data_IF_749889303458
#
_entry.id   IF_749889303458
#
_cell.length_a   1.000
_cell.length_b   1.000
_cell.length_c   1.000
_cell.angle_alpha   90.00
_cell.angle_beta   90.00
_cell.angle_gamma   90.00
#
_symmetry.space_group_name_H-M   'P 1'
#
loop_
_entity.id
_entity.type
_entity.pdbx_description
1 polymer ?
#
# COMPACT_ATOMS: atom_id res chain seq x y z
N UNK A 1 -48.67 11.44 -34.99
CA UNK A 1 -46.95 11.50 -34.70
C UNK A 1 -46.36 12.65 -34.47
N UNK A 2 -45.69 12.95 -33.44
CA UNK A 2 -45.72 14.26 -33.18
C UNK A 2 -44.27 14.36 -33.39
N UNK A 3 -43.02 14.83 -33.73
CA UNK A 3 -42.01 14.99 -34.21
C UNK A 3 -41.09 15.59 -33.15
N UNK A 4 -41.69 15.67 -31.91
CA UNK A 4 -40.84 16.16 -30.74
C UNK A 4 -40.39 15.30 -29.96
N UNK A 5 -40.48 14.03 -30.49
CA UNK A 5 -39.94 13.27 -29.58
C UNK A 5 -38.30 12.72 -29.87
N UNK A 6 -38.04 13.15 -30.75
CA UNK A 6 -36.17 12.47 -31.60
C UNK A 6 -35.10 13.65 -30.53
N UNK A 7 -35.80 14.69 -30.37
CA UNK A 7 -34.84 16.18 -30.01
C UNK A 7 -34.20 15.75 -28.75
N UNK A 8 -34.80 14.96 -28.09
CA UNK A 8 -34.19 15.22 -26.32
C UNK A 8 -33.28 13.95 -26.32
N UNK A 9 -32.73 12.83 -27.44
CA UNK A 9 -31.97 11.93 -27.03
C UNK A 9 -30.91 12.01 -27.60
N UNK A 10 -30.15 13.24 -28.12
CA UNK A 10 -28.73 14.12 -28.86
C UNK A 10 -27.87 14.61 -27.99
N UNK A 11 -29.15 15.49 -26.88
CA UNK A 11 -28.01 15.99 -26.07
C UNK A 11 -27.27 15.70 -24.47
N UNK A 12 -27.66 14.21 -24.67
CA UNK A 12 -27.10 13.58 -23.41
C UNK A 12 -25.87 12.52 -23.85
N UNK A 13 -25.22 12.67 -24.95
CA UNK A 13 -23.78 12.45 -25.61
C UNK A 13 -22.39 13.25 -25.47
N UNK A 14 -23.15 14.61 -25.19
CA UNK A 14 -21.85 15.58 -24.90
C UNK A 14 -21.26 15.87 -23.76
N UNK A 15 -21.76 15.05 -22.72
CA UNK A 15 -21.17 15.60 -21.49
C UNK A 15 -19.89 14.71 -20.44
N UNK A 16 -19.00 14.19 -21.73
CA UNK A 16 -17.99 13.73 -21.01
C UNK A 16 -17.11 15.09 -21.32
N UNK A 17 -16.79 15.95 -20.22
CA UNK A 17 -15.97 16.51 -19.47
C UNK A 17 -14.77 15.63 -19.51
N UNK A 18 -13.86 15.81 -20.50
CA UNK A 18 -12.24 15.60 -20.27
C UNK A 18 -11.77 16.25 -19.83
N UNK A 19 -11.92 16.03 -17.99
CA UNK A 19 -11.16 16.65 -17.09
C UNK A 19 -9.46 16.36 -17.82
N UNK A 20 -8.84 17.88 -18.08
CA UNK A 20 -7.57 17.76 -18.67
C UNK A 20 -6.39 17.58 -17.17
N UNK A 21 -5.77 16.98 -17.41
CA UNK A 21 -4.47 17.02 -16.17
C UNK A 21 -4.17 18.53 -16.30
N UNK A 22 -4.44 18.81 -14.94
CA UNK A 22 -4.07 20.21 -14.31
C UNK A 22 -2.19 20.02 -14.61
N UNK A 23 -1.89 21.03 -15.37
CA UNK A 23 -0.50 21.17 -15.37
C UNK A 23 -0.17 22.14 -14.04
N UNK A 24 1.01 21.53 -13.53
CA UNK A 24 1.55 21.56 -12.47
C UNK A 24 2.65 22.74 -13.00
N UNK A 25 2.34 24.31 -12.66
CA UNK A 25 3.62 24.68 -12.95
C UNK A 25 4.83 24.16 -11.26
N UNK A 26 5.57 23.58 -11.67
CA UNK A 26 6.95 23.94 -10.74
C UNK A 26 7.59 24.97 -10.80
N UNK A 27 7.99 26.13 -9.97
CA UNK A 27 8.83 26.71 -9.90
C UNK A 27 9.97 26.13 -9.49
N UNK A 28 10.95 26.03 -10.23
CA UNK A 28 12.28 25.48 -10.24
C UNK A 28 13.21 26.62 -9.51
N UNK A 29 13.80 25.88 -8.14
CA UNK A 29 15.36 26.08 -7.48
C UNK A 29 16.03 25.20 -7.69
N UNK A 30 17.18 24.95 -8.07
CA UNK A 30 18.30 24.20 -8.19
C UNK A 30 18.32 22.38 -8.00
N UNK A 31 17.29 21.70 -8.46
CA UNK A 31 17.73 20.54 -8.10
C UNK A 31 18.16 20.20 -10.07
N UNK A 32 18.36 19.47 -10.34
CA UNK A 32 18.80 18.62 -11.91
C UNK A 32 17.39 18.42 -11.87
N UNK A 33 16.76 19.65 -12.66
CA UNK A 33 15.23 18.61 -13.11
C UNK A 33 15.57 17.72 -14.01
N UNK A 34 14.86 16.62 -13.63
CA UNK A 34 14.50 15.80 -15.25
C UNK A 34 13.72 17.04 -15.69
N UNK A 35 14.06 17.14 -17.15
CA UNK A 35 13.41 17.74 -17.88
C UNK A 35 11.92 16.77 -17.98
N UNK A 36 10.97 17.17 -17.49
CA UNK A 36 9.29 16.55 -18.04
C UNK A 36 9.11 17.53 -18.81
N UNK A 37 9.80 17.34 -19.95
CA UNK A 37 9.41 17.43 -21.19
C UNK A 37 8.36 16.32 -21.61
N UNK A 38 6.94 16.56 -21.23
CA UNK A 38 6.00 15.41 -21.46
C UNK A 38 6.11 15.47 -23.08
N UNK A 39 7.26 14.69 -23.44
CA UNK A 39 6.82 14.23 -25.06
C UNK A 39 5.65 14.00 -24.78
N UNK A 40 4.76 14.22 -26.21
CA UNK A 40 3.34 13.80 -26.56
C UNK A 40 3.67 12.04 -26.69
N UNK A 41 2.31 11.49 -26.60
CA UNK A 41 2.73 10.29 -26.84
C UNK A 41 3.12 9.80 -28.18
N UNK A 42 3.19 10.75 -29.00
CA UNK A 42 3.64 10.70 -30.55
C UNK A 42 5.07 10.35 -30.79
N UNK A 43 5.60 11.62 -29.45
CA UNK A 43 7.28 11.85 -29.17
C UNK A 43 7.81 10.56 -29.51
N UNK A 44 6.93 9.92 -28.13
CA UNK A 44 7.64 8.98 -27.33
C UNK A 44 7.54 8.07 -28.50
N UNK A 45 6.81 7.56 -28.99
CA UNK A 45 6.42 6.47 -30.22
C UNK A 45 7.66 7.01 -30.86
N UNK A 46 8.11 7.96 -31.59
CA UNK A 46 8.88 8.16 -31.93
C UNK A 46 10.59 7.93 -31.51
N UNK A 47 10.50 8.26 -30.27
CA UNK A 47 11.93 7.99 -29.61
C UNK A 47 12.04 6.40 -29.49
N UNK A 48 11.01 5.49 -29.29
CA UNK A 48 10.73 4.66 -28.49
C UNK A 48 10.74 3.48 -30.56
N UNK A 49 10.90 4.07 -31.58
CA UNK A 49 11.22 3.57 -32.61
C UNK A 49 12.33 3.55 -32.98
N UNK A 50 12.89 4.95 -32.78
CA UNK A 50 14.51 5.08 -32.96
C UNK A 50 15.69 4.04 -31.94
N UNK A 51 15.26 3.68 -30.73
CA UNK A 51 15.82 2.83 -29.90
C UNK A 51 15.53 1.64 -29.09
N UNK A 52 16.62 0.95 -29.44
CA UNK A 52 16.38 -0.73 -29.18
C UNK A 52 15.31 -1.03 -27.82
N UNK A 53 14.26 -1.21 -27.05
CA UNK A 53 13.82 -1.33 -26.30
C UNK A 53 13.87 -3.16 -25.96
N UNK A 54 14.19 -3.72 -24.96
CA UNK A 54 14.11 -5.31 -24.88
C UNK A 54 12.52 -5.38 -25.03
N UNK A 55 12.64 -6.49 -24.80
CA UNK A 55 10.90 -7.20 -24.90
C UNK A 55 10.78 -6.92 -23.45
N UNK A 56 9.56 -7.30 -22.63
CA UNK A 56 9.43 -7.40 -21.20
C UNK A 56 10.17 -8.59 -20.90
N UNK A 57 9.84 -9.82 -22.06
CA UNK A 57 10.69 -11.41 -21.47
C UNK A 57 11.93 -11.50 -21.71
N UNK A 58 12.50 -10.49 -22.08
CA UNK A 58 14.04 -10.10 -21.82
C UNK A 58 14.89 -9.39 -21.31
N UNK A 59 13.77 -9.21 -19.97
CA UNK A 59 13.90 -8.22 -18.97
C UNK A 59 13.43 -8.75 -17.58
N UNK A 60 14.68 -9.39 -17.00
CA UNK A 60 14.36 -9.96 -15.60
C UNK A 60 14.89 -8.85 -14.15
N UNK A 61 14.07 -9.43 -12.87
CA UNK A 61 13.75 -8.24 -12.31
C UNK A 61 15.55 -8.53 -11.31
N UNK A 62 16.05 -9.02 -11.84
CA UNK A 62 17.36 -9.21 -11.12
C UNK A 62 18.22 -8.37 -12.20
N UNK A 63 17.90 -8.41 -13.23
CA UNK A 63 18.53 -7.10 -14.21
C UNK A 63 18.23 -5.55 -13.74
N UNK A 64 16.96 -5.48 -13.75
CA UNK A 64 16.57 -4.28 -12.88
C UNK A 64 17.07 -3.97 -10.94
N UNK A 65 17.29 -4.69 -10.65
CA UNK A 65 17.81 -4.22 -9.49
C UNK A 65 19.39 -3.92 -9.42
N UNK A 66 19.91 -4.48 -10.99
CA UNK A 66 21.58 -4.39 -10.90
C UNK A 66 21.68 -2.78 -11.66
N UNK A 67 20.69 -2.46 -12.08
CA UNK A 67 20.24 -1.21 -13.20
C UNK A 67 20.31 0.09 -12.39
N UNK A 68 21.10 0.94 -12.61
CA UNK A 68 21.33 2.28 -12.04
C UNK A 68 19.19 2.97 -11.99
N UNK A 69 19.07 3.41 -11.02
CA UNK A 69 17.29 4.30 -10.40
C UNK A 69 17.01 4.74 -11.91
N UNK A 70 17.66 5.50 -12.44
CA UNK A 70 17.37 6.33 -13.72
C UNK A 70 17.45 5.80 -14.92
N UNK A 71 17.78 4.60 -15.23
CA UNK A 71 17.70 3.70 -16.35
C UNK A 71 16.60 2.87 -16.23
N UNK A 72 16.34 2.24 -14.84
CA UNK A 72 14.99 1.19 -14.94
C UNK A 72 14.20 2.15 -14.61
N UNK A 73 14.15 3.46 -13.97
CA UNK A 73 12.81 4.28 -13.76
C UNK A 73 12.52 4.64 -15.47
N UNK A 74 13.51 4.42 -16.62
CA UNK A 74 12.76 4.75 -17.80
C UNK A 74 12.42 3.76 -18.83
N UNK A 75 13.50 2.53 -18.30
CA UNK A 75 12.49 1.51 -19.22
C UNK A 75 11.09 0.84 -18.43
N UNK A 76 11.13 1.38 -17.45
CA UNK A 76 9.62 0.94 -16.74
C UNK A 76 8.38 2.29 -17.43
N UNK A 77 8.94 3.11 -17.44
CA UNK A 77 7.89 4.23 -17.99
C UNK A 77 8.10 3.78 -19.57
N UNK A 78 8.84 3.35 -20.45
CA UNK A 78 8.80 3.32 -22.01
C UNK A 78 7.51 2.06 -21.78
N UNK A 79 7.84 0.99 -21.11
CA UNK A 79 6.74 -0.18 -20.92
C UNK A 79 5.68 0.30 -21.04
N UNK A 80 5.06 0.99 -19.48
CA UNK A 80 4.29 1.84 -19.19
C UNK A 80 3.60 2.57 -21.18
N UNK A 81 4.11 3.43 -21.14
CA UNK A 81 3.50 3.97 -22.42
C UNK A 81 3.31 3.24 -23.63
N UNK A 82 4.11 2.01 -23.54
CA UNK A 82 3.63 1.78 -24.56
C UNK A 82 2.32 0.60 -24.30
N UNK A 83 1.88 0.14 -23.19
CA UNK A 83 0.76 0.05 -22.89
C UNK A 83 -0.59 1.21 -22.89
N UNK A 84 -0.14 2.24 -22.67
CA UNK A 84 -1.19 3.12 -23.40
C UNK A 84 -1.33 3.21 -24.27
N UNK A 85 -0.17 3.06 -25.48
CA UNK A 85 -0.56 3.20 -27.01
C UNK A 85 -1.57 2.07 -27.44
N UNK A 86 -1.92 0.96 -26.29
CA UNK A 86 -2.70 -0.29 -27.14
C UNK A 86 -1.35 -1.46 -27.77
N UNK A 87 -0.46 -1.22 -26.69
CA UNK A 87 0.97 -2.44 -26.95
C UNK A 87 1.30 -3.28 -25.60
N UNK A 88 -0.08 -2.83 -24.70
CA UNK A 88 0.18 -3.73 -23.71
C UNK A 88 -0.06 -5.11 -23.37
N UNK A 89 0.45 -5.70 -22.80
CA UNK A 89 0.04 -7.33 -22.59
C UNK A 89 -1.14 -7.78 -22.20
N UNK A 90 -1.74 -8.97 -22.63
CA UNK A 90 -2.74 -9.41 -21.92
C UNK A 90 -2.86 -10.11 -20.56
N UNK A 91 -3.67 -9.50 -19.41
CA UNK A 91 -3.87 -10.20 -18.20
C UNK A 91 -4.15 -11.45 -18.29
N UNK A 92 -3.26 -12.67 -18.67
CA UNK A 92 -3.26 -14.15 -19.03
C UNK A 92 -2.70 -15.21 -17.80
N UNK A 93 -1.68 -14.19 -16.84
CA UNK A 93 -1.31 -14.96 -16.04
C UNK A 93 -1.85 -14.96 -14.59
N UNK A 94 -2.28 -16.39 -13.98
CA UNK A 94 -2.73 -16.53 -12.62
C UNK A 94 -2.21 -17.78 -12.08
N UNK A 95 -1.41 -17.81 -11.32
CA UNK A 95 -0.32 -18.57 -10.34
C UNK A 95 -1.37 -19.79 -10.01
N UNK A 96 -1.13 -20.83 -9.96
CA UNK A 96 -2.04 -21.91 -9.01
C UNK A 96 -1.78 -21.80 -7.49
N UNK A 97 -2.53 -21.59 -7.32
CA UNK A 97 -2.95 -21.97 -5.62
C UNK A 97 -1.55 -22.49 -4.72
N UNK A 98 -1.47 -23.58 -5.26
CA UNK A 98 -0.12 -25.12 -4.52
C UNK A 98 1.63 -24.33 -5.22
N UNK A 99 1.22 -23.38 -6.41
CA UNK A 99 2.58 -22.54 -6.53
C UNK A 99 2.56 -20.97 -5.69
N UNK A 100 2.02 -20.83 -5.02
CA UNK A 100 2.00 -19.75 -4.15
C UNK A 100 2.41 -20.00 -2.30
N UNK A 101 3.32 -20.28 -1.74
CA UNK A 101 4.28 -20.35 -0.98
C UNK A 101 3.23 -19.70 0.41
N UNK A 102 3.00 -20.33 1.32
CA UNK A 102 2.08 -19.29 2.51
C UNK A 102 3.21 -19.53 3.85
N UNK A 103 3.59 -18.84 4.89
CA UNK A 103 4.00 -18.81 5.94
C UNK A 103 3.01 -18.18 7.04
N UNK A 104 2.99 -18.98 7.81
CA UNK A 104 2.16 -18.56 9.14
C UNK A 104 2.79 -18.50 10.38
N UNK A 105 2.66 -17.59 11.28
CA UNK A 105 3.44 -17.26 11.96
C UNK A 105 2.09 -17.21 13.45
N UNK A 106 1.81 -17.56 14.80
CA UNK A 106 0.87 -17.79 15.49
C UNK A 106 1.40 -18.50 16.69
N UNK A 107 1.77 -17.60 17.63
CA UNK A 107 2.13 -17.76 19.05
C UNK A 107 3.33 -18.49 19.25
N UNK A 108 4.02 -18.06 18.69
CA UNK A 108 5.54 -18.21 18.89
C UNK A 108 5.78 -19.49 17.89
N UNK A 109 4.99 -20.02 16.69
CA UNK A 109 5.12 -20.88 16.12
C UNK A 109 5.18 -20.59 14.43
N UNK A 110 6.07 -21.14 13.46
CA UNK A 110 6.09 -20.97 12.19
C UNK A 110 5.74 -22.74 11.40
N UNK A 111 4.44 -22.36 10.74
CA UNK A 111 4.25 -23.17 9.64
C UNK A 111 4.78 -22.82 8.16
N UNK A 112 4.52 -23.46 7.54
CA UNK A 112 4.84 -23.17 5.95
C UNK A 112 4.41 -24.70 5.02
N UNK A 113 3.46 -23.73 4.20
CA UNK A 113 2.71 -24.51 3.22
C UNK A 113 2.09 -24.04 1.71
N UNK A 114 1.49 -24.18 1.36
CA UNK A 114 1.23 -23.05 0.22
C UNK A 114 -0.47 -22.87 0.14
N UNK A 115 -0.71 -21.84 -0.58
CA UNK A 115 -2.27 -21.24 -0.54
C UNK A 115 -3.40 -22.28 -0.92
N UNK A 116 -3.67 -23.13 -1.56
CA UNK A 116 -3.88 -23.94 -1.57
C UNK A 116 -4.62 -24.88 -0.05
N UNK A 117 -3.92 -25.14 0.79
CA UNK A 117 -3.95 -25.58 2.27
C UNK A 117 -3.42 -24.66 3.64
N UNK A 118 -3.43 -23.32 3.32
CA UNK A 118 -3.11 -22.47 3.94
C UNK A 118 -4.10 -22.26 5.39
N UNK A 119 -5.41 -22.98 4.79
CA UNK A 119 -6.74 -22.23 5.81
C UNK A 119 -6.77 -23.60 6.90
N UNK A 120 -6.84 -24.68 6.60
CA UNK A 120 -6.29 -25.94 7.21
C UNK A 120 -5.18 -25.88 7.98
N UNK A 121 -4.24 -25.33 7.60
CA UNK A 121 -2.69 -25.53 9.07
C UNK A 121 -3.19 -23.96 9.49
N UNK A 122 -3.54 -23.12 9.02
CA UNK A 122 -4.00 -22.12 10.23
C UNK A 122 -4.54 -22.75 11.40
N UNK A 123 -5.98 -23.58 10.83
CA UNK A 123 -7.17 -24.20 11.78
C UNK A 123 -6.20 -24.72 12.68
N UNK A 124 -5.18 -25.52 12.59
CA UNK A 124 -4.60 -26.44 13.44
C UNK A 124 -3.18 -25.62 14.04
N UNK A 125 -3.19 -24.61 14.42
CA UNK A 125 -2.37 -23.75 14.76
C UNK A 125 -3.13 -23.08 16.40
N UNK A 126 -2.25 -23.43 17.31
CA UNK A 126 -2.89 -22.75 18.51
C UNK A 126 -3.14 -21.39 18.49
N UNK A 127 -4.16 -21.08 19.22
CA UNK A 127 -4.49 -19.11 19.46
C UNK A 127 -4.90 -18.46 17.85
N UNK A 128 -4.57 -19.41 17.01
CA UNK A 128 -5.07 -18.44 15.60
C UNK A 128 -6.01 -17.59 15.81
N UNK A 129 -6.18 -16.46 15.19
CA UNK A 129 -6.89 -16.12 14.84
C UNK A 129 -7.81 -14.88 16.18
N UNK A 130 -7.38 -15.52 17.69
CA UNK A 130 -7.79 -15.02 18.74
C UNK A 130 -7.67 -13.53 18.98
N UNK A 131 -6.75 -12.87 18.30
CA UNK A 131 -6.15 -11.61 18.53
C UNK A 131 -6.35 -10.70 16.63
N UNK A 132 -5.68 -9.86 16.27
CA UNK A 132 -5.59 -9.55 14.90
C UNK A 132 -4.84 -10.41 14.48
N UNK A 133 -5.07 -10.64 12.68
CA UNK A 133 -4.38 -11.18 11.65
C UNK A 133 -4.22 -10.69 10.71
N UNK A 134 -2.93 -10.37 10.61
CA UNK A 134 -2.15 -9.98 9.38
C UNK A 134 -2.00 -10.46 8.40
N UNK A 135 -2.20 -10.20 7.17
CA UNK A 135 -2.12 -10.73 5.60
C UNK A 135 -1.22 -9.97 5.07
N UNK A 136 -0.12 -10.38 4.75
CA UNK A 136 1.17 -9.68 4.08
C UNK A 136 1.20 -10.66 2.13
N UNK A 137 0.91 -10.15 1.67
CA UNK A 137 1.12 -10.39 0.12
C UNK A 137 2.07 -9.99 -0.56
N UNK A 138 2.86 -10.43 -0.73
CA UNK A 138 4.53 -10.18 -1.41
C UNK A 138 4.05 -9.97 -2.98
N UNK A 139 5.13 -8.64 -3.29
CA UNK A 139 5.02 -8.04 -4.98
C UNK A 139 6.04 -8.99 -5.97
N UNK A 140 6.68 -9.42 -5.47
CA UNK A 140 8.22 -9.56 -6.30
C UNK A 140 9.10 -10.38 -5.63
N UNK A 141 9.71 -10.86 -6.49
CA UNK A 141 10.54 -12.65 -6.26
C UNK A 141 10.97 -12.43 -4.93
N UNK A 142 11.50 -13.20 -3.93
CA UNK A 142 12.31 -13.00 -2.68
C UNK A 142 13.56 -13.68 -3.48
N UNK A 143 14.14 -13.89 -4.61
CA UNK A 143 15.70 -13.97 -5.10
C UNK A 143 16.15 -12.77 -5.00
N UNK A 144 15.93 -11.55 -5.31
CA UNK A 144 16.68 -10.62 -5.23
C UNK A 144 16.50 -9.70 -3.62
N UNK A 145 17.88 -9.26 -3.52
CA UNK A 145 18.25 -8.96 -2.42
C UNK A 145 17.15 -7.62 -1.83
N UNK A 146 17.04 -6.63 -2.60
CA UNK A 146 16.16 -5.51 -1.98
C UNK A 146 15.21 -6.52 -1.49
N UNK A 147 14.47 -7.54 -1.82
CA UNK A 147 13.00 -8.04 -1.59
C UNK A 147 13.54 -8.63 -0.18
N UNK A 148 14.49 -9.72 -0.32
CA UNK A 148 14.16 -10.52 0.74
C UNK A 148 14.55 -9.91 1.92
N UNK A 149 15.51 -8.24 1.90
CA UNK A 149 15.80 -7.72 2.77
C UNK A 149 14.41 -6.69 3.88
N UNK A 150 14.09 -6.01 3.06
CA UNK A 150 12.34 -5.94 3.06
C UNK A 150 11.30 -6.66 3.72
N UNK A 151 11.37 -7.49 3.26
CA UNK A 151 10.67 -8.74 3.82
C UNK A 151 10.98 -9.69 5.14
N UNK A 152 11.91 -9.80 5.09
CA UNK A 152 12.65 -9.71 6.56
C UNK A 152 12.02 -8.59 7.56
N UNK A 153 12.60 -7.93 7.07
CA UNK A 153 12.48 -6.40 7.79
C UNK A 153 10.87 -6.46 8.58
N UNK A 154 10.13 -6.70 7.36
CA UNK A 154 8.84 -6.80 7.62
C UNK A 154 8.64 -7.92 8.70
N UNK A 155 8.72 -8.81 8.73
CA UNK A 155 8.16 -10.10 9.26
C UNK A 155 8.76 -10.23 10.95
N UNK A 156 10.38 -9.85 10.90
CA UNK A 156 10.82 -9.30 12.27
C UNK A 156 10.26 -8.41 13.06
N UNK A 157 9.76 -7.04 12.40
CA UNK A 157 9.03 -6.15 13.24
C UNK A 157 7.29 -6.58 13.52
N UNK A 158 6.72 -7.40 12.88
CA UNK A 158 5.77 -8.42 13.35
C UNK A 158 6.00 -9.09 14.27
N UNK A 159 6.87 -10.07 14.18
CA UNK A 159 7.45 -11.31 15.07
C UNK A 159 7.71 -9.88 16.89
N UNK A 160 8.44 -9.03 16.35
CA UNK A 160 8.77 -7.87 17.59
C UNK A 160 7.52 -7.51 18.23
N UNK A 161 6.43 -7.05 17.56
CA UNK A 161 4.95 -6.33 17.90
C UNK A 161 4.39 -7.30 18.38
N UNK A 162 4.15 -8.61 18.30
CA UNK A 162 3.64 -9.98 18.55
C UNK A 162 4.51 -10.63 20.13
N UNK A 163 5.44 -10.33 19.77
CA UNK A 163 6.39 -10.88 21.71
C UNK A 163 6.06 -9.82 22.51
N UNK A 164 6.06 -8.32 22.20
CA UNK A 164 5.73 -7.51 23.55
C UNK A 164 4.53 -7.07 23.71
N UNK A 165 4.17 -7.50 25.25
CA UNK A 165 3.30 -7.61 25.75
C UNK A 165 2.10 -6.62 25.63
N UNK A 166 0.82 -6.55 25.82
CA UNK A 166 -0.29 -5.65 25.34
C UNK A 166 -0.40 -4.37 26.52
N UNK A 167 0.55 -3.46 26.41
CA UNK A 167 0.43 -2.65 27.66
C UNK A 167 0.45 -1.38 27.36
N UNK A 168 0.13 -1.14 25.86
CA UNK A 168 -0.43 0.23 24.65
C UNK A 168 -1.77 -0.08 24.62
N UNK A 169 -2.20 -1.26 23.65
CA UNK A 169 -3.74 -1.26 23.35
C UNK A 169 -4.61 -1.59 24.32
N UNK A 170 -4.08 -2.12 25.47
CA UNK A 170 -5.56 -2.32 26.67
C UNK A 170 -6.11 -1.43 26.86
N UNK A 171 -5.30 -0.32 26.97
CA UNK A 171 -5.69 1.06 27.51
C UNK A 171 -6.61 1.80 26.76
N UNK A 172 -6.96 1.62 25.34
CA UNK A 172 -7.43 2.01 24.53
C UNK A 172 -8.96 1.87 24.30
N UNK A 173 -9.29 0.45 24.71
CA UNK A 173 -10.62 -0.24 24.74
C UNK A 173 -11.03 0.05 26.02
N UNK A 174 -10.54 0.60 27.41
CA UNK A 174 -10.93 0.37 29.00
C UNK A 174 -12.26 1.15 29.31
N UNK A 175 -13.19 0.41 28.42
CA UNK A 175 -14.40 0.90 29.14
C UNK A 175 -14.78 -0.22 29.66
N UNK A 176 -14.88 -1.57 29.57
CA UNK A 176 -15.16 -2.76 29.88
C UNK A 176 -14.24 -3.73 30.67
N UNK A 177 -14.91 -3.67 31.71
CA UNK A 177 -14.08 -4.89 32.71
C UNK A 177 -12.85 -5.95 32.30
N UNK A 178 -11.82 -5.65 33.98
CA UNK A 178 -10.56 -6.09 33.97
C UNK A 178 -10.81 -7.24 34.04
N UNK A 179 -10.24 -7.96 32.62
CA UNK A 179 -9.88 -9.20 32.52
C UNK A 179 -8.83 -9.67 33.31
N UNK A 180 -8.64 -10.37 33.99
CA UNK A 180 -7.51 -11.04 34.82
C UNK A 180 -6.05 -10.94 34.30
N UNK A 181 -5.07 -10.33 34.71
CA UNK A 181 -3.60 -10.15 34.03
C UNK A 181 -3.30 -11.59 33.64
N UNK A 182 -3.38 -12.58 34.06
CA UNK A 182 -2.93 -13.91 33.44
C UNK A 182 -3.25 -14.63 31.87
N UNK A 183 -4.32 -14.09 31.92
CA UNK A 183 -4.87 -14.29 30.71
C UNK A 183 -4.76 -12.96 29.66
N UNK A 184 -4.27 -11.76 29.75
CA UNK A 184 -3.89 -10.95 29.01
C UNK A 184 -2.89 -11.45 28.52
N UNK A 185 -1.58 -12.23 29.09
CA UNK A 185 -0.27 -12.63 28.58
C UNK A 185 -0.12 -13.61 27.21
N UNK A 186 -1.24 -13.79 26.66
CA UNK A 186 -1.39 -14.69 25.19
C UNK A 186 -2.24 -14.37 24.66
N UNK A 187 -2.46 -12.95 23.95
CA UNK A 187 -3.03 -12.41 23.11
C UNK A 187 -2.54 -13.03 21.78
N UNK A 188 -3.64 -14.14 20.95
CA UNK A 188 -3.37 -15.10 19.72
C UNK A 188 -2.56 -13.75 18.73
N UNK A 189 -1.66 -12.80 18.41
CA UNK A 189 -2.12 -12.20 17.04
C UNK A 189 -1.26 -13.13 15.91
N UNK A 190 -1.29 -13.05 15.00
CA UNK A 190 -1.20 -14.10 13.65
C UNK A 190 -0.79 -13.17 12.44
N UNK A 191 -0.03 -13.85 11.80
CA UNK A 191 0.94 -13.22 11.00
C UNK A 191 1.11 -14.56 9.93
N UNK A 192 0.24 -13.59 9.05
CA UNK A 192 0.00 -14.81 7.03
C UNK A 192 0.91 -14.39 6.35
N UNK A 193 2.14 -14.68 5.94
CA UNK A 193 3.26 -13.99 4.75
C UNK A 193 2.98 -14.94 3.55
N UNK A 194 1.90 -14.03 2.67
CA UNK A 194 1.69 -15.67 1.18
C UNK A 194 2.62 -14.49 0.44
N UNK A 195 3.74 -15.52 -0.28
CA UNK A 195 4.38 -15.14 -1.04
C UNK A 195 4.28 -15.13 -2.91
N UNK A 196 2.95 -14.00 -3.46
CA UNK A 196 2.91 -14.16 -4.29
C UNK A 196 3.85 -14.06 -5.71
N UNK A 197 4.87 -12.71 -4.93
CA UNK A 197 5.96 -12.72 -5.78
C UNK A 197 6.89 -13.48 -6.60
N UNK A 198 6.59 -14.71 -5.53
CA UNK A 198 7.95 -16.14 -5.92
C UNK A 198 7.11 -16.50 -7.34
N UNK A 199 6.01 -15.94 -7.37
CA UNK A 199 5.61 -16.70 -8.85
C UNK A 199 6.30 -15.27 -10.20
N UNK A 200 6.61 -14.22 -9.77
CA UNK A 200 6.55 -13.31 -10.95
C UNK A 200 8.11 -13.55 -11.01
N UNK A 201 8.41 -14.21 -12.07
CA UNK A 201 10.12 -14.19 -12.30
C UNK A 201 10.39 -12.75 -13.28
N UNK A 202 9.54 -12.16 -13.68
CA UNK A 202 9.98 -11.13 -14.58
C UNK A 202 9.25 -10.19 -14.96
N UNK A 203 9.35 -9.53 -15.75
CA UNK A 203 8.47 -8.29 -16.63
C UNK A 203 7.47 -8.47 -16.75
N UNK A 204 7.44 -9.18 -17.73
CA UNK A 204 6.06 -9.86 -18.45
C UNK A 204 5.17 -9.95 -17.73
N UNK A 205 5.53 -11.36 -16.78
CA UNK A 205 5.03 -12.08 -16.23
C UNK A 205 4.33 -10.74 -14.62
N UNK A 206 4.83 -9.68 -14.40
CA UNK A 206 4.34 -8.62 -13.38
C UNK A 206 3.47 -7.95 -14.60
N UNK A 207 3.26 -7.69 -15.45
CA UNK A 207 2.96 -7.01 -16.65
C UNK A 207 1.73 -7.82 -17.01
N UNK A 208 1.37 -9.30 -17.40
CA UNK A 208 0.56 -9.93 -17.39
C UNK A 208 -0.16 -10.63 -16.45
N UNK A 209 -0.12 -10.05 -15.18
CA UNK A 209 -0.22 -10.64 -13.93
C UNK A 209 -2.15 -10.75 -14.01
N UNK A 210 -2.85 -11.37 -14.11
CA UNK A 210 -4.39 -11.18 -14.41
C UNK A 210 -4.91 -10.63 -12.47
N UNK A 211 -4.80 -9.25 -12.07
CA UNK A 211 -5.05 -8.90 -10.60
C UNK A 211 -6.46 -9.57 -10.18
N UNK A 212 -7.50 -9.27 -11.21
CA UNK A 212 -9.03 -9.59 -10.84
C UNK A 212 -8.91 -10.99 -10.54
N UNK A 213 -8.67 -11.72 -11.43
CA UNK A 213 -8.76 -13.06 -11.22
C UNK A 213 -7.95 -14.25 -10.14
N UNK A 214 -6.78 -13.02 -9.98
CA UNK A 214 -5.68 -13.68 -8.68
C UNK A 214 -6.74 -13.17 -7.17
N UNK A 215 -6.94 -11.88 -7.03
CA UNK A 215 -7.98 -11.25 -7.03
C UNK A 215 -9.33 -11.89 -5.94
N UNK A 216 -10.08 -12.53 -6.93
CA UNK A 216 -10.69 -13.60 -6.59
C UNK A 216 -10.67 -14.37 -5.78
N UNK A 217 -9.11 -15.24 -6.03
CA UNK A 217 -8.89 -16.30 -5.93
C UNK A 217 -8.62 -16.18 -4.47
N UNK A 218 -7.80 -15.16 -3.74
CA UNK A 218 -7.73 -14.86 -2.76
C UNK A 218 -8.61 -14.29 -1.92
N UNK A 219 -9.42 -13.75 -2.22
CA UNK A 219 -10.72 -13.56 -1.48
C UNK A 219 -11.59 -14.52 -0.93
N UNK A 220 -11.55 -15.69 -1.95
CA UNK A 220 -12.65 -16.68 -1.52
C UNK A 220 -11.50 -17.34 -0.50
N UNK A 221 -10.17 -17.47 -0.82
CA UNK A 221 -9.91 -18.11 0.47
C UNK A 221 -9.83 -17.37 1.78
N UNK A 222 -9.89 -16.34 1.80
CA UNK A 222 -9.88 -15.47 2.86
C UNK A 222 -11.54 -15.37 4.06
N UNK A 223 -12.53 -15.73 2.62
CA UNK A 223 -14.06 -16.12 3.31
C UNK A 223 -13.65 -17.66 3.69
N UNK A 224 -12.93 -18.66 3.21
CA UNK A 224 -12.60 -19.79 3.98
C UNK A 224 -11.95 -19.62 5.09
N UNK A 225 -10.67 -18.65 5.27
CA UNK A 225 -10.36 -18.58 6.88
C UNK A 225 -11.21 -18.01 7.96
N UNK A 226 -11.83 -17.25 7.25
CA UNK A 226 -12.76 -16.17 8.40
C UNK A 226 -13.63 -17.85 8.58
N UNK A 227 -14.44 -18.64 7.96
CA UNK A 227 -15.62 -19.17 8.14
C UNK A 227 -14.99 -20.93 8.90
N UNK A 228 -13.74 -20.88 8.36
CA UNK A 228 -13.36 -22.32 9.26
C UNK A 228 -12.40 -21.94 10.29
N UNK A 229 -11.77 -20.88 10.34
CA UNK A 229 -10.83 -20.56 11.49
C UNK A 229 -11.81 -19.54 12.37
N UNK A 230 -12.77 -19.11 12.46
CA UNK A 230 -13.43 -18.44 13.38
C UNK A 230 -13.04 -16.83 13.30
N UNK A 231 -12.28 -16.71 12.02
CA UNK A 231 -11.40 -14.86 12.01
C UNK A 231 -12.70 -13.98 11.95
N UNK A 232 -13.23 -13.58 12.59
CA UNK A 232 -13.93 -11.91 11.93
C UNK A 232 -13.40 -10.99 10.72
N UNK A 233 -14.43 -10.44 10.63
CA UNK A 233 -13.75 -9.20 9.63
C UNK A 233 -12.82 -8.13 10.12
N UNK A 234 -13.29 -7.91 10.95
CA UNK A 234 -13.18 -6.68 11.91
C UNK A 234 -11.33 -6.61 12.69
N UNK A 235 -10.74 -7.90 12.43
CA UNK A 235 -9.83 -8.39 13.25
C UNK A 235 -8.97 -8.56 11.94
N UNK A 236 -9.21 -8.32 10.64
CA UNK A 236 -8.11 -9.38 9.41
C UNK A 236 -7.65 -7.45 9.10
N UNK A 237 -6.06 -7.46 8.79
CA UNK A 237 -5.35 -6.46 8.16
C UNK A 237 -4.76 -7.30 7.25
N UNK A 238 -5.24 -6.42 5.76
CA UNK A 238 -4.20 -6.95 4.52
C UNK A 238 -3.37 -6.05 4.63
N UNK A 239 -1.96 -6.33 4.36
CA UNK A 239 -1.41 -5.93 3.96
C UNK A 239 -0.58 -6.15 2.37
N UNK A 240 -0.28 -5.46 1.33
CA UNK A 240 -0.30 -5.43 0.21
C UNK A 240 1.14 -4.78 -0.70
N UNK A 241 2.25 -5.84 -1.05
CA UNK A 241 3.35 -5.03 -1.51
C UNK A 241 2.98 -4.60 -3.16
N UNK A 242 3.50 -3.82 -3.61
CA UNK A 242 3.00 -3.83 -5.16
C UNK A 242 1.88 -4.55 -5.77
N UNK A 243 2.37 -5.18 -6.65
CA UNK A 243 0.91 -5.71 -7.11
C UNK A 243 -0.08 -6.78 -6.55
N UNK A 244 1.02 -6.95 -5.22
CA UNK A 244 0.24 -7.31 -4.01
C UNK A 244 -0.59 -6.74 -3.58
N UNK A 245 -0.62 -5.60 -3.58
CA UNK A 245 -1.86 -4.42 -2.91
C UNK A 245 -2.96 -4.47 -4.07
N UNK A 246 -2.55 -4.34 -5.59
CA UNK A 246 -4.13 -4.40 -6.33
C UNK A 246 -4.49 -6.03 -5.90
N UNK A 247 -4.38 -6.90 -5.60
CA UNK A 247 -4.64 -8.54 -5.64
C UNK A 247 -5.08 -8.31 -4.23
N UNK A 248 -4.72 -7.62 -2.93
CA UNK A 248 -5.29 -7.02 -1.69
C UNK A 248 -7.05 -5.94 -2.23
N UNK A 249 -6.95 -5.89 -3.14
CA UNK A 249 -8.35 -4.72 -3.50
C UNK A 249 -8.82 -5.66 -3.69
N UNK A 250 -8.97 -6.27 -4.72
CA UNK A 250 -9.61 -7.19 -5.82
C UNK A 250 -10.07 -8.47 -4.57
N UNK A 251 -9.42 -8.70 -3.60
CA UNK A 251 -9.51 -9.89 -2.78
C UNK A 251 -10.62 -9.17 -1.49
N UNK A 252 -10.67 -7.94 -1.13
CA UNK A 252 -11.30 -6.93 -0.20
C UNK A 252 -12.55 -6.94 -0.80
N UNK A 253 -12.92 -6.66 -2.26
CA UNK A 253 -14.39 -6.85 -3.14
C UNK A 253 -15.08 -8.06 -2.99
N UNK A 254 -14.35 -9.06 -3.39
CA UNK A 254 -14.82 -10.52 -3.34
C UNK A 254 -15.28 -10.95 -2.26
N UNK A 255 -14.20 -10.57 -0.99
CA UNK A 255 -14.25 -11.22 0.48
C UNK A 255 -16.39 -10.14 0.97
N UNK A 256 -16.33 -9.27 0.48
CA UNK A 256 -17.03 -8.22 0.73
C UNK A 256 -18.73 -8.64 0.28
N UNK A 257 -18.66 -9.31 -1.27
CA UNK A 257 -19.40 -9.40 -1.95
C UNK A 257 -20.03 -10.89 -1.44
N UNK A 258 -19.20 -11.76 -1.35
CA UNK A 258 -19.56 -12.94 -0.35
C UNK A 258 -20.64 -13.29 1.27
N UNK A 259 -19.54 -12.43 2.04
CA UNK A 259 -19.87 -11.47 3.35
C UNK A 259 -20.68 -10.62 3.42
N UNK A 260 -20.72 -9.43 2.70
CA UNK A 260 -21.23 -8.33 3.19
C UNK A 260 -20.65 -8.02 4.32
N UNK A 261 -19.23 -8.20 4.76
CA UNK A 261 -18.20 -7.61 5.70
C UNK A 261 -17.24 -7.01 5.03
N UNK A 262 -16.71 -6.16 5.65
CA UNK A 262 -15.16 -5.37 4.75
C UNK A 262 -14.08 -5.92 6.22
N UNK A 263 -13.08 -5.89 5.75
CA UNK A 263 -11.39 -6.27 6.40
C UNK A 263 -11.40 -4.88 7.37
N UNK A 264 -11.05 -4.73 8.14
CA UNK A 264 -10.48 -3.76 8.97
C UNK A 264 -9.69 -2.97 8.57
N UNK A 265 -8.85 -3.49 7.84
CA UNK A 265 -7.41 -2.40 6.81
C UNK A 265 -7.12 -3.18 5.82
N UNK A 266 -6.78 -2.36 4.83
CA UNK A 266 -5.72 -2.88 3.32
C UNK A 266 -4.92 -1.82 3.79
N UNK A 267 -3.54 -2.17 3.70
CA UNK A 267 -2.44 -1.22 3.64
C UNK A 267 -1.61 -1.34 2.33
N UNK A 268 -1.14 -0.50 1.88
CA UNK A 268 -0.75 -0.46 0.59
C UNK A 268 0.50 -0.34 0.40
N UNK A 269 2.00 -1.15 -0.16
CA UNK A 269 3.11 -0.57 0.20
C UNK A 269 3.78 -0.50 -1.44
N UNK A 270 3.70 0.67 -1.91
CA UNK A 270 4.04 1.13 -3.30
C UNK A 270 3.39 0.42 -3.97
N UNK A 271 1.83 0.34 -4.31
CA UNK A 271 0.68 -0.26 -5.38
C UNK A 271 1.07 -0.07 -6.28
N UNK A 272 1.23 -1.15 -7.19
CA UNK A 272 2.02 -1.02 -8.72
C UNK A 272 1.19 -0.18 -9.45
N UNK A 273 2.13 0.31 -10.49
CA UNK A 273 1.51 0.70 -11.83
C UNK A 273 0.94 -0.47 -12.81
N UNK A 274 -0.12 -0.62 -12.86
CA UNK A 274 -1.04 -1.85 -13.69
C UNK A 274 -0.60 -1.02 -15.36
N UNK A 275 -0.04 -2.69 -15.61
CA UNK A 275 0.83 -2.58 -17.18
C UNK A 275 0.02 -3.37 -18.25
N UNK A 276 -0.99 -4.06 -17.79
CA UNK A 276 -1.85 -4.87 -18.71
C UNK A 276 -2.59 -3.79 -19.93
N UNK A 277 -2.90 -4.65 -21.03
CA UNK A 277 -3.70 -4.36 -21.21
C UNK A 277 -5.02 -3.37 -21.11
N UNK A 278 -5.65 -2.26 -21.01
CA UNK A 278 -6.89 -2.24 -20.84
C UNK A 278 -6.96 -1.82 -19.39
N UNK A 279 -6.06 -1.78 -18.77
CA UNK A 279 -5.31 -1.50 -17.30
C UNK A 279 -6.66 -0.60 -16.55
N UNK A 280 -6.94 0.46 -17.16
CA UNK A 280 -7.96 1.51 -17.00
C UNK A 280 -9.02 0.92 -16.39
N UNK A 281 -9.65 0.14 -17.11
CA UNK A 281 -11.06 -0.99 -16.70
C UNK A 281 -10.72 -2.20 -15.86
N UNK A 282 -9.08 -2.74 -15.35
CA UNK A 282 -9.31 -3.68 -14.28
C UNK A 282 -9.39 -2.94 -12.97
N UNK A 283 -10.26 -3.30 -11.91
CA UNK A 283 -10.40 -3.27 -10.93
C UNK A 283 -9.05 -3.46 -10.03
N UNK A 284 -8.25 -2.53 -9.49
CA UNK A 284 -7.24 -2.79 -8.66
C UNK A 284 -7.38 -1.84 -7.13
N UNK A 285 -7.11 -2.18 -6.48
CA UNK A 285 -7.32 -1.54 -4.98
C UNK A 285 -7.57 0.07 -4.94
N UNK A 286 -8.93 -0.09 -4.35
CA UNK A 286 -9.63 1.43 -4.09
C UNK A 286 -9.79 1.20 -2.39
N UNK A 287 -10.20 2.99 -2.46
CA UNK A 287 -10.83 2.85 -1.06
C UNK A 287 -12.01 2.19 -0.24
N UNK A 288 -12.56 1.64 -1.03
CA UNK A 288 -13.87 0.99 -0.87
C UNK A 288 -13.58 -0.32 -0.49
N UNK A 289 -12.42 -0.81 -0.29
CA UNK A 289 -12.08 -2.49 -0.58
C UNK A 289 -12.08 -3.21 0.71
N UNK A 290 -11.91 -2.14 1.98
CA UNK A 290 -11.98 -2.08 3.50
C UNK A 290 -12.34 -1.23 4.37
N UNK A 291 -12.57 -0.85 5.53
CA UNK A 291 -13.06 -0.19 6.40
C UNK A 291 -12.67 0.82 5.92
N UNK A 292 -10.66 0.71 5.99
CA UNK A 292 -9.81 1.54 6.04
C UNK A 292 -8.47 1.41 4.93
N UNK A 293 -8.43 2.43 4.06
CA UNK A 293 -7.45 1.58 2.97
C UNK A 293 -5.97 3.10 2.85
N UNK A 294 -4.74 2.85 3.35
CA UNK A 294 -3.93 3.39 3.09
C UNK A 294 -3.04 2.97 2.24
N UNK A 295 -2.03 3.96 1.58
CA UNK A 295 -1.01 3.75 0.94
C UNK A 295 0.52 4.55 0.69
N UNK A 296 1.27 3.73 1.13
CA UNK A 296 2.73 4.53 1.16
C UNK A 296 3.65 4.59 -0.69
N UNK A 297 3.84 5.47 -1.23
CA UNK A 297 4.31 5.55 -2.56
C UNK A 297 5.85 5.94 -2.25
N UNK A 298 6.05 5.16 -3.06
CA UNK A 298 7.97 5.29 -2.91
C UNK A 298 8.54 5.04 -4.42
N UNK A 299 7.95 4.62 -5.12
CA UNK A 299 8.59 4.56 -6.71
C UNK A 299 7.90 5.23 -7.52
N UNK A 300 7.01 5.96 -7.69
CA UNK A 300 6.34 6.79 -8.43
C UNK A 300 6.92 6.79 -9.98
N UNK A 301 8.08 6.77 -10.40
CA UNK A 301 8.69 7.09 -11.42
C UNK A 301 9.31 5.35 -11.82
N UNK A 302 8.98 4.49 -11.28
CA UNK A 302 9.26 2.92 -11.88
C UNK A 302 8.24 2.05 -11.89
N UNK A 303 8.22 1.36 -10.44
CA UNK A 303 7.46 0.35 -10.34
C UNK A 303 5.87 0.32 -9.87
N UNK A 304 5.92 1.34 -8.93
CA UNK A 304 4.67 2.00 -7.86
C UNK A 304 3.59 3.15 -8.87
N UNK A 305 2.86 3.57 -8.48
CA UNK A 305 1.67 4.68 -9.07
C UNK A 305 1.70 5.44 -8.36
N UNK A 306 1.56 6.85 -8.87
CA UNK A 306 1.54 8.13 -8.26
C UNK A 306 -0.45 7.99 -8.07
N UNK A 307 -0.96 7.04 -8.30
CA UNK A 307 -2.53 7.46 -8.52
C UNK A 307 -2.90 7.24 -7.15
N UNK A 308 -3.85 8.19 -6.38
CA UNK A 308 -4.56 8.14 -5.06
C UNK A 308 -5.13 6.80 -4.85
N UNK A 309 -5.20 5.77 -4.10
CA UNK A 309 -5.96 4.73 -4.11
C UNK A 309 -6.39 4.53 -2.67
N UNK A 310 -5.83 5.21 -1.29
CA UNK A 310 -6.36 5.02 -0.65
C UNK A 310 -7.56 6.13 0.46
N UNK A 311 -7.73 6.11 1.31
CA UNK A 311 -8.23 6.78 2.33
C UNK A 311 -7.50 7.75 2.80
N UNK A 312 -6.57 7.39 2.88
CA UNK A 312 -5.04 8.32 3.11
C UNK A 312 -3.64 7.56 2.20
N UNK A 313 -3.31 8.42 1.30
CA UNK A 313 -2.27 8.60 0.33
C UNK A 313 -0.85 9.08 0.54
N UNK A 314 0.13 8.39 1.60
CA UNK A 314 1.32 8.94 1.76
C UNK A 314 2.57 9.01 0.99
N UNK A 315 3.20 10.39 1.07
CA UNK A 315 3.80 10.60 -0.35
C UNK A 315 5.54 11.32 0.24
N UNK A 316 6.15 10.31 0.89
CA UNK A 316 7.44 10.66 1.50
C UNK A 316 8.65 10.96 0.26
N UNK A 317 9.02 12.69 1.10
CA UNK A 317 9.93 13.25 -0.06
C UNK A 317 8.93 13.74 -1.31
N UNK A 318 7.61 13.53 -1.40
CA UNK A 318 6.69 14.15 -2.32
C UNK A 318 6.25 13.44 -3.51
N UNK A 319 5.07 13.29 -4.39
CA UNK A 319 4.99 12.49 -5.42
C UNK A 319 5.84 12.45 -6.76
N UNK A 320 6.78 13.46 -6.47
CA UNK A 320 7.25 13.29 -7.70
C UNK A 320 9.22 13.08 -7.92
N UNK A 321 9.39 13.09 -6.50
CA UNK A 321 10.44 12.70 -6.08
C UNK A 321 11.26 11.30 -6.41
N UNK A 322 10.15 10.44 -6.25
CA UNK A 322 10.69 8.89 -6.10
C UNK A 322 11.91 8.87 -5.49
N UNK A 323 12.20 7.72 -4.83
CA UNK A 323 12.80 7.56 -3.73
C UNK A 323 14.20 7.85 -4.59
N UNK A 324 15.23 9.19 -3.54
CA UNK A 324 16.21 9.63 -3.56
C UNK A 324 16.96 8.67 -3.03
N UNK A 325 16.48 7.48 -1.97
CA UNK A 325 17.44 7.20 -1.48
C UNK A 325 17.43 5.77 -1.50
N UNK A 326 17.77 5.09 -3.14
CA UNK A 326 17.44 4.15 -4.02
C UNK A 326 18.63 3.84 -5.03
N UNK A 327 19.28 3.06 -5.02
CA UNK A 327 19.94 3.04 -6.28
C UNK A 327 19.60 2.22 -7.49
N UNK A 328 18.43 1.32 -7.22
CA UNK A 328 17.57 0.84 -8.54
C UNK A 328 15.81 1.12 -8.30
N UNK A 329 15.47 0.60 -9.42
CA UNK A 329 14.03 0.74 -9.24
C UNK A 329 13.18 -0.05 -8.00
N UNK A 330 13.66 -1.50 -7.80
CA UNK A 330 13.48 -2.19 -7.42
C UNK A 330 13.53 -2.01 -5.58
N UNK A 331 14.93 -1.48 -5.46
CA UNK A 331 15.00 -1.13 -3.31
C UNK A 331 14.10 0.17 -3.53
N UNK A 332 13.59 1.26 -4.75
CA UNK A 332 12.73 2.61 -4.60
C UNK A 332 11.48 2.19 -4.19
N UNK A 333 11.13 0.92 -4.52
CA UNK A 333 9.54 0.20 -4.34
C UNK A 333 10.08 -0.63 -2.86
N UNK A 334 10.74 -1.35 -2.50
CA UNK A 334 10.57 -1.41 -1.18
C UNK A 334 11.11 -0.67 -0.06
N UNK A 335 11.28 0.22 -0.50
CA UNK A 335 10.85 1.28 0.44
C UNK A 335 10.06 1.56 1.50
N UNK A 336 8.93 1.87 1.10
CA UNK A 336 7.51 1.34 1.60
C UNK A 336 7.22 0.55 2.78
N UNK A 337 8.20 -0.51 2.52
CA UNK A 337 8.01 -1.84 3.47
C UNK A 337 8.65 -1.64 4.20
N UNK A 338 10.06 -0.83 4.19
CA UNK A 338 10.94 -1.03 4.92
C UNK A 338 10.37 0.48 5.82
N UNK A 339 9.91 1.43 5.35
CA UNK A 339 9.06 2.43 6.45
C UNK A 339 8.31 2.05 7.29
N UNK A 340 7.47 0.99 6.40
CA UNK A 340 5.95 0.51 7.12
C UNK A 340 6.61 -0.04 7.86
N UNK A 341 7.39 -1.41 8.03
CA UNK A 341 8.37 -2.14 9.48
C UNK A 341 8.50 -1.74 10.16
N UNK A 342 9.37 -0.28 10.22
CA UNK A 342 9.62 0.57 11.01
C UNK A 342 8.80 0.78 11.90
N UNK A 343 7.82 1.29 11.65
CA UNK A 343 6.86 2.04 11.94
C UNK A 343 5.90 0.77 12.76
N UNK A 344 5.85 -0.13 12.54
CA UNK A 344 5.24 -1.57 13.24
C UNK A 344 6.26 -1.98 14.55
N UNK A 345 7.67 -1.51 14.44
CA UNK A 345 8.54 -1.78 15.87
C UNK A 345 8.05 -1.35 17.10
N UNK A 346 7.58 -1.35 18.02
CA UNK A 346 7.02 -0.96 19.10
C UNK A 346 8.06 0.44 19.80
N UNK A 347 7.16 1.37 19.81
CA UNK A 347 7.91 2.66 20.03
C UNK A 347 8.12 3.25 19.12
N UNK A 348 8.25 2.99 18.02
CA UNK A 348 8.41 3.58 16.51
C UNK A 348 7.00 3.75 16.02
N UNK A 349 5.78 3.71 16.21
CA UNK A 349 4.57 3.91 15.78
C UNK A 349 4.21 5.29 15.51
N UNK A 350 4.69 6.13 15.96
CA UNK A 350 5.11 8.10 15.64
C UNK A 350 6.17 8.51 14.89
N UNK A 351 7.41 7.81 14.62
CA UNK A 351 8.12 8.14 14.47
C UNK A 351 8.07 8.65 12.82
N UNK A 352 6.99 8.73 11.52
CA UNK A 352 6.75 9.24 10.53
C UNK A 352 5.52 10.34 10.95
N UNK A 353 5.82 11.47 11.14
CA UNK A 353 4.91 12.53 10.99
C UNK A 353 4.81 13.15 9.67
N UNK A 354 3.44 13.03 9.21
CA UNK A 354 3.31 13.70 7.88
C UNK A 354 2.45 14.48 7.95
N UNK A 355 1.99 15.73 6.76
CA UNK A 355 1.19 16.82 7.27
C UNK A 355 0.24 16.19 5.69
N UNK A 356 -0.64 17.12 5.53
CA UNK A 356 -1.84 17.12 4.32
C UNK A 356 -1.32 18.37 3.36
N UNK A 357 -0.52 18.37 2.12
CA UNK A 357 0.10 19.02 1.27
C UNK A 357 -0.73 18.28 0.22
N UNK A 358 -0.57 19.16 -1.11
CA UNK A 358 -0.38 19.00 -2.37
C UNK A 358 1.19 18.96 -3.30
N UNK A 359 2.39 19.36 -2.61
CA UNK A 359 3.73 19.11 -2.46
C UNK A 359 4.90 19.38 -1.42
N UNK A 360 5.93 19.00 -1.84
CA UNK A 360 6.74 19.17 -1.08
C UNK A 360 7.14 20.48 -0.56
N UNK A 361 7.14 21.68 -1.60
CA UNK A 361 6.81 22.90 -1.05
C UNK A 361 5.81 23.48 -0.60
N UNK A 362 4.74 23.00 -0.45
CA UNK A 362 3.25 23.35 0.25
C UNK A 362 3.65 22.67 1.42
N UNK A 363 4.35 21.83 1.94
CA UNK A 363 4.63 20.30 2.79
C UNK A 363 5.91 21.82 3.65
N UNK A 364 6.81 22.04 3.00
CA UNK A 364 8.03 22.94 3.89
C UNK A 364 6.92 24.21 4.04
N UNK A 365 6.39 24.60 3.91
CA UNK A 365 5.74 25.83 3.83
C UNK A 365 5.04 25.62 5.46
N UNK A 366 5.78 26.68 6.49
CA UNK A 366 5.28 26.90 7.89
C UNK A 366 3.83 27.80 7.96
N UNK A 367 3.47 28.09 7.15
CA UNK A 367 2.64 28.79 7.10
C UNK A 367 1.03 28.02 6.91
N UNK A 368 1.42 27.02 5.95
CA UNK A 368 -0.01 25.78 5.60
C UNK A 368 -0.57 25.22 6.30
N UNK A 369 -1.41 25.31 6.65
CA UNK A 369 -2.37 24.39 8.03
C UNK A 369 -3.23 23.06 7.47
N UNK A 370 -2.28 22.20 6.95
CA UNK A 370 -2.82 20.96 6.60
C UNK A 370 -3.20 20.25 7.64
N UNK A 371 -3.96 19.40 7.50
CA UNK A 371 -4.43 17.96 8.67
C UNK A 371 -2.95 17.48 9.31
N UNK A 372 -2.73 16.71 10.37
CA UNK A 372 -1.71 16.28 10.50
C UNK A 372 -1.91 14.83 10.76
N UNK A 373 -0.80 13.91 10.33
CA UNK A 373 -1.41 12.17 10.38
C UNK A 373 0.06 11.26 10.58
N UNK A 374 0.56 10.36 11.04
CA UNK A 374 1.53 9.28 11.32
C UNK A 374 1.43 8.31 10.23
N UNK A 375 2.40 8.36 9.13
CA UNK A 375 2.18 7.12 8.44
C UNK A 375 3.02 6.31 8.67
N UNK A 376 2.02 4.87 8.29
CA UNK A 376 2.48 3.70 8.68
C UNK A 376 1.18 3.11 9.63
N UNK A 377 1.70 1.93 10.89
CA UNK A 377 0.80 1.72 11.81
C UNK A 377 -0.04 2.48 12.27
N UNK A 378 0.24 3.68 12.76
CA UNK A 378 -0.74 4.53 13.31
C UNK A 378 -1.57 5.44 12.37
N UNK A 379 -1.43 4.91 11.16
CA UNK A 379 -2.41 5.94 10.55
C UNK A 379 -3.54 6.05 10.86
N UNK A 380 -4.45 7.73 10.98
CA UNK A 380 -5.70 7.58 11.94
C UNK A 380 -6.77 7.23 10.31
N UNK A 381 -7.58 6.50 10.95
CA UNK A 381 -9.16 6.27 9.91
C UNK A 381 -10.03 7.31 10.05
N UNK A 382 -9.68 8.12 10.65
CA UNK A 382 -10.43 9.61 10.85
C UNK A 382 -9.98 10.49 9.99
N UNK A 383 -8.61 10.01 9.46
CA UNK A 383 -8.17 11.73 8.31
C UNK A 383 -8.33 10.85 7.14
N UNK A 384 -8.47 11.28 5.82
CA UNK A 384 -8.90 11.05 4.35
C UNK A 384 -7.61 12.32 3.51
N UNK A 385 -7.05 11.97 2.66
CA UNK A 385 -6.23 13.20 1.55
C UNK A 385 -4.93 12.75 1.68
N UNK A 386 -4.11 13.42 1.05
CA UNK A 386 -2.73 13.27 0.82
C UNK A 386 -1.53 13.69 1.47
N UNK A 387 -1.12 12.94 1.96
CA UNK A 387 0.56 13.47 3.42
C UNK A 387 1.84 13.43 2.47
N UNK A 388 2.06 14.50 3.22
CA UNK A 388 3.58 14.48 2.68
C UNK A 388 4.42 14.63 3.74
N UNK A 389 5.53 13.66 4.04
CA UNK A 389 6.59 13.63 4.94
C UNK A 389 8.12 13.85 4.37
N UNK A 390 8.94 14.39 5.50
CA UNK A 390 10.35 13.50 5.33
C UNK A 390 10.78 12.75 5.71
N UNK A 391 11.56 11.76 5.32
CA UNK A 391 12.27 10.62 5.88
C UNK A 391 13.21 10.69 5.86
N UNK A 392 14.34 9.72 6.78
CA UNK A 392 15.82 9.73 6.50
C UNK A 392 16.44 8.83 5.57
N UNK A 393 17.56 9.18 4.81
CA UNK A 393 18.02 8.46 3.81
C UNK A 393 18.56 6.71 3.96
N UNK A 394 18.96 6.79 5.35
CA UNK A 394 19.39 5.60 6.36
C UNK A 394 18.50 5.17 7.49
N UNK A 395 17.39 3.80 7.39
CA UNK A 395 17.68 3.17 8.68
C UNK A 395 18.24 4.17 9.96
N UNK A 396 17.34 4.46 11.34
CA UNK A 396 15.84 4.94 11.35
C UNK A 396 15.63 5.64 10.12
N UNK A 397 14.61 5.14 9.56
CA UNK A 397 14.04 6.64 8.34
C UNK A 397 13.00 7.08 9.07
N UNK A 398 12.62 6.80 10.20
CA UNK A 398 11.41 7.89 10.73
C UNK A 398 12.09 8.97 11.14
N UNK A 399 11.70 10.23 11.36
CA UNK A 399 11.92 11.48 11.70
C UNK A 399 11.55 11.52 13.35
N UNK A 400 12.12 10.98 14.48
CA UNK A 400 11.67 11.75 15.67
C UNK A 400 10.66 12.61 15.65
N UNK A 401 10.11 13.08 16.41
CA UNK A 401 9.36 14.24 16.52
C UNK A 401 10.00 14.49 18.18
N UNK A 402 10.55 16.03 18.11
CA UNK A 402 10.81 15.95 19.49
C UNK A 402 10.36 16.44 20.72
N UNK A 403 10.54 15.81 21.79
CA UNK A 403 9.22 15.75 22.88
C UNK A 403 8.65 17.01 23.04
N UNK A 404 9.01 17.72 22.89
CA UNK A 404 8.21 19.30 22.92
C UNK A 404 7.29 19.44 21.99
N UNK A 405 7.49 18.85 20.44
CA UNK A 405 6.61 18.74 19.84
C UNK A 405 5.11 17.36 19.79
N UNK A 406 5.59 16.55 20.44
CA UNK A 406 4.46 15.81 21.03
C UNK A 406 3.39 16.66 21.68
N UNK A 407 3.41 17.27 22.11
CA UNK A 407 2.42 17.89 22.89
C UNK A 407 1.40 19.35 22.11
N UNK A 408 2.38 19.53 20.88
CA UNK A 408 2.23 20.71 19.80
C UNK A 408 1.01 19.80 18.99
N UNK A 409 1.38 18.29 18.67
CA UNK A 409 0.81 17.60 17.77
C UNK A 409 -0.72 17.38 18.35
N UNK A 410 -0.59 16.97 19.45
CA UNK A 410 -2.04 16.42 20.33
C UNK A 410 -2.79 17.54 20.99
N UNK A 411 -2.17 18.95 21.24
CA UNK A 411 -2.73 20.20 21.33
C UNK A 411 -3.63 20.61 19.87
N UNK A 412 -3.03 20.16 19.01
CA UNK A 412 -3.66 21.44 17.94
C UNK A 412 -4.71 20.07 17.19
N UNK A 413 -4.86 18.25 17.67
CA UNK A 413 -5.88 17.71 17.42
C UNK A 413 -7.12 18.35 18.95
N UNK A 414 -6.73 19.08 19.80
CA UNK A 414 -7.94 19.57 20.46
C UNK A 414 -8.68 20.73 19.75
N UNK A 415 -7.85 21.47 18.93
CA UNK A 415 -8.29 23.10 18.74
C UNK A 415 -9.44 22.38 17.17
N UNK A 416 -9.24 21.26 16.88
CA UNK A 416 -10.08 20.95 15.66
C UNK A 416 -11.58 20.48 16.07
N UNK A 417 -11.48 19.55 17.72
CA UNK A 417 -12.41 19.02 17.92
C UNK A 417 -13.59 20.28 18.79
N UNK A 418 -13.22 21.69 19.14
CA UNK A 418 -13.60 22.56 19.44
C UNK A 418 -14.59 23.19 18.60
N UNK A 419 -14.58 22.81 17.04
CA UNK A 419 -15.54 23.23 16.53
C UNK A 419 -16.66 22.45 16.28
N UNK A 420 -16.71 21.11 16.55
CA UNK A 420 -18.44 20.41 16.31
C UNK A 420 -18.56 20.04 17.79
N UNK A 421 -19.75 20.14 18.00
CA UNK A 421 -20.26 19.59 18.97
C UNK A 421 -20.18 18.24 19.75
N UNK A 422 -19.57 17.88 20.93
CA UNK A 422 -20.34 16.85 22.10
C UNK A 422 -19.87 15.41 21.00
N UNK A 423 -19.12 15.01 20.74
CA UNK A 423 -19.43 13.50 21.64
C UNK A 423 -17.65 13.69 22.45
N UNK A 424 -17.91 13.20 23.60
CA UNK A 424 -16.55 12.61 24.58
C UNK A 424 -15.99 11.40 23.70
N UNK A 425 -14.99 11.55 23.53
CA UNK A 425 -13.71 10.63 24.03
C UNK A 425 -12.01 10.93 23.90
N UNK A 426 -11.67 11.18 25.27
CA UNK A 426 -10.48 11.66 25.90
C UNK A 426 -9.44 10.88 25.12
N UNK A 427 -8.39 12.02 24.72
CA UNK A 427 -6.96 11.65 24.72
C UNK A 427 -6.01 11.76 25.92
N UNK A 428 -6.08 10.83 26.76
CA UNK A 428 -5.25 10.90 28.01
C UNK A 428 -3.70 11.20 27.05
N UNK A 429 -2.91 11.97 27.85
CA UNK A 429 -1.60 12.16 27.29
C UNK A 429 -0.89 10.33 28.45
N UNK A 430 -0.21 9.47 27.57
CA UNK A 430 0.74 8.55 27.81
C UNK A 430 1.85 9.30 28.90
N UNK A 431 1.74 9.26 30.52
CA UNK A 431 2.94 9.87 30.75
C UNK A 431 4.28 8.65 30.79
N UNK A 432 5.15 9.23 30.23
CA UNK A 432 6.72 8.46 30.05
C UNK A 432 6.73 8.53 31.68
N UNK A 433 6.71 7.18 31.90
CA UNK A 433 8.21 6.76 32.89
C UNK A 433 9.27 6.27 32.25
#
# INVERSE_FOLDING_TARGET
>A
MNPLGVLCLVACLAGVVLASPTQYHSNSNSYKSYNSNSLNPSQWMKAIELEHTPSMDEVTFEQLEKMPLEQGAELMRKYYHLTQAGHGVAPEYVPSPSQIPVHIYSNGRKETTDLSRYVQTAKNMPKFGDDEVTIFITGLPQSLESVKEANKDFIEAYLERVSQQPHAYAQWNAGEERRNWEDQKQLGRSLIVIDLGNTITDVKRYASLDVERCGEMFGKTFVELSEECDVPAEIIHVVGQGVGANVAGVAGQKYYDETSEKFHRITALDPAVQMAKDSHILTGLARSDAEFVDAIHTSALGLGTTRRVGDLDFFPEGPSAGSRNADNVVEASMLATHYYAESVRPGNEHNFPAREANSMAEYKNKESYGKRAYMGIAADRDLSGDFMLEVNPQSPYGKRTPAHNINAYHSNAKYYQSGQNQQKHLFAPLAVY
#
